data_IF_543860147080
#
_entry.id   IF_543860147080
#
_cell.length_a   1.000
_cell.length_b   1.000
_cell.length_c   1.000
_cell.angle_alpha   90.00
_cell.angle_beta   90.00
_cell.angle_gamma   90.00
#
_symmetry.space_group_name_H-M   'P 1'
#
loop_
_entity.id
_entity.type
_entity.pdbx_description
1 polymer ?
#
# COMPACT_ATOMS: atom_id res chain seq x y z
N UNK A 1 -13.80 5.31 -3.40
CA UNK A 1 -13.39 5.02 -2.24
C UNK A 1 -12.41 5.57 -1.48
N UNK A 2 -12.19 5.79 0.11
CA UNK A 2 -11.37 6.49 0.67
C UNK A 2 -10.12 5.74 0.39
N UNK A 3 -8.76 6.18 0.64
CA UNK A 3 -7.83 5.40 0.75
C UNK A 3 -6.76 6.28 1.37
N UNK A 4 -5.90 6.16 2.25
CA UNK A 4 -4.43 6.85 2.60
C UNK A 4 -3.33 6.30 1.67
N UNK A 5 -2.46 7.44 1.12
CA UNK A 5 -1.71 7.11 0.17
C UNK A 5 -0.25 8.37 0.43
N UNK A 6 0.87 8.02 -0.05
CA UNK A 6 2.04 8.94 0.00
C UNK A 6 2.62 8.42 -1.49
N UNK A 7 3.41 10.08 -1.54
CA UNK A 7 3.86 10.18 -2.95
C UNK A 7 5.56 9.67 -2.76
N UNK A 8 5.60 10.62 -1.83
CA UNK A 8 6.99 10.79 -1.32
C UNK A 8 7.65 10.04 -0.29
N UNK A 9 8.87 9.74 0.26
CA UNK A 9 9.07 9.47 1.63
C UNK A 9 9.49 10.75 2.46
N UNK A 10 8.60 10.95 3.85
CA UNK A 10 8.97 11.83 4.78
C UNK A 10 8.27 11.28 6.27
N UNK A 11 8.19 12.46 6.93
CA UNK A 11 7.42 12.12 7.95
C UNK A 11 6.00 11.84 7.93
N UNK A 12 4.72 11.62 9.00
CA UNK A 12 3.29 11.53 8.97
C UNK A 12 2.97 12.19 8.00
N UNK A 13 3.40 13.83 8.05
CA UNK A 13 2.98 14.40 7.13
C UNK A 13 2.52 14.20 5.82
N UNK A 14 3.49 12.94 4.68
CA UNK A 14 3.53 12.87 3.25
C UNK A 14 2.24 12.26 3.07
N UNK A 15 1.53 11.67 4.22
CA UNK A 15 -0.02 10.90 4.32
C UNK A 15 -0.86 11.69 4.18
N UNK A 16 -2.12 11.13 2.97
CA UNK A 16 -2.95 11.94 2.99
C UNK A 16 -3.84 11.30 2.58
N UNK A 17 -5.47 11.73 2.46
CA UNK A 17 -6.62 10.99 1.81
C UNK A 17 -6.71 11.16 0.63
N UNK A 18 -7.13 10.17 -0.38
CA UNK A 18 -7.09 9.97 -1.56
C UNK A 18 -8.64 9.13 -1.99
N UNK A 19 -9.45 9.88 -2.72
CA UNK A 19 -10.46 8.97 -3.32
C UNK A 19 -10.14 8.29 -4.84
N UNK A 20 -10.03 6.90 -4.95
CA UNK A 20 -10.03 5.93 -5.91
C UNK A 20 -11.09 4.85 -6.23
N UNK A 21 -10.90 4.33 -7.96
CA UNK A 21 -12.05 3.36 -7.65
C UNK A 21 -12.06 1.93 -7.03
N UNK A 22 -13.13 1.25 -7.06
CA UNK A 22 -13.26 0.16 -6.01
C UNK A 22 -12.45 -0.68 -6.70
N UNK A 23 -11.98 -1.12 -6.03
CA UNK A 23 -11.20 -2.40 -6.62
C UNK A 23 -11.66 -3.88 -7.25
N UNK A 24 -11.87 -4.44 -8.52
CA UNK A 24 -12.26 -5.69 -8.62
C UNK A 24 -11.44 -6.74 -8.64
N UNK A 25 -11.76 -7.76 -7.84
CA UNK A 25 -10.98 -8.93 -7.41
C UNK A 25 -10.78 -9.66 -8.39
N UNK A 26 -9.68 -10.11 -8.81
CA UNK A 26 -9.00 -11.17 -9.85
C UNK A 26 -9.55 -12.46 -9.24
N UNK A 27 -8.95 -13.63 -9.77
CA UNK A 27 -9.25 -14.82 -9.65
C UNK A 27 -8.22 -15.15 -8.84
N UNK A 28 -9.23 -15.77 -7.66
CA UNK A 28 -8.73 -16.42 -6.01
C UNK A 28 -8.46 -15.21 -5.44
N UNK A 29 -8.86 -14.04 -5.30
CA UNK A 29 -8.78 -12.91 -4.44
C UNK A 29 -10.52 -12.63 -4.19
N UNK A 30 -10.46 -11.94 -3.10
CA UNK A 30 -11.86 -11.44 -2.21
C UNK A 30 -11.61 -9.73 -2.16
N UNK A 31 -12.56 -9.53 -2.38
CA UNK A 31 -12.73 -7.90 -2.11
C UNK A 31 -13.40 -7.61 -0.44
N UNK A 32 -12.64 -7.33 0.17
CA UNK A 32 -13.16 -7.02 2.12
C UNK A 32 -13.76 -5.38 2.36
N UNK A 33 -14.75 -5.17 2.92
CA UNK A 33 -14.97 -3.71 3.36
C UNK A 33 -13.90 -3.27 4.73
N UNK A 34 -13.07 -2.58 4.65
CA UNK A 34 -12.60 -2.54 5.96
C UNK A 34 -12.90 -1.80 6.91
N UNK A 35 -13.45 -2.22 8.11
CA UNK A 35 -13.84 -1.78 9.34
C UNK A 35 -12.77 -0.85 10.60
N UNK A 36 -11.51 -1.71 10.50
CA UNK A 36 -10.57 -1.07 11.32
C UNK A 36 -8.94 -1.64 10.34
N UNK A 37 -8.09 -0.71 10.45
CA UNK A 37 -6.93 -1.35 10.17
C UNK A 37 -6.10 -0.99 11.47
N UNK A 38 -5.18 -1.86 11.71
CA UNK A 38 -3.97 -1.95 12.11
C UNK A 38 -3.01 -1.21 11.88
N UNK A 39 -1.99 -0.55 12.82
CA UNK A 39 -1.05 -0.16 12.33
C UNK A 39 0.63 -0.59 13.36
N UNK A 40 1.20 -0.99 12.30
CA UNK A 40 2.40 -1.63 12.85
C UNK A 40 3.81 -0.59 12.83
N UNK A 41 5.15 -0.88 13.20
CA UNK A 41 6.30 -0.42 13.09
C UNK A 41 6.64 -0.34 11.95
N UNK A 42 6.02 -1.23 11.18
CA UNK A 42 6.86 -1.35 9.75
C UNK A 42 6.24 -0.26 8.80
N UNK A 43 4.99 0.09 8.75
CA UNK A 43 4.24 1.19 8.10
C UNK A 43 5.16 2.27 8.24
N UNK A 44 5.54 3.26 9.69
CA UNK A 44 6.58 4.06 9.96
C UNK A 44 7.27 3.92 9.18
N UNK A 45 8.20 2.59 9.11
CA UNK A 45 9.52 2.22 8.26
C UNK A 45 9.71 2.18 6.90
N UNK A 46 8.80 1.66 6.10
CA UNK A 46 8.06 1.91 4.86
C UNK A 46 7.47 3.27 4.61
N UNK A 47 6.74 4.10 5.28
CA UNK A 47 6.44 5.62 4.95
C UNK A 47 7.97 6.55 4.89
N UNK A 48 8.68 6.32 5.68
CA UNK A 48 9.97 7.23 5.92
C UNK A 48 11.08 7.18 5.12
N UNK A 49 10.92 5.58 5.00
CA UNK A 49 12.47 5.09 3.39
C UNK A 49 11.81 4.59 2.65
N UNK A 50 10.89 3.26 2.46
CA UNK A 50 10.89 2.42 1.74
C UNK A 50 11.34 0.98 2.11
N UNK A 51 11.87 1.10 3.37
CA UNK A 51 12.63 -0.05 3.84
C UNK A 51 12.37 -1.32 3.66
N UNK A 52 10.99 -1.50 3.10
CA UNK A 52 10.30 -2.88 2.87
C UNK A 52 10.25 -3.29 1.31
N UNK A 53 10.26 -1.84 0.85
CA UNK A 53 9.15 -1.94 -0.68
C UNK A 53 9.94 -1.14 -1.60
N UNK A 54 11.32 -0.50 -1.48
CA UNK A 54 11.91 0.30 -2.31
C UNK A 54 11.23 1.52 -2.83
N UNK A 55 11.72 2.48 -3.43
CA UNK A 55 11.34 3.49 -3.96
C UNK A 55 9.99 3.45 -4.12
N UNK A 56 9.13 4.51 -4.55
CA UNK A 56 7.65 4.63 -4.76
C UNK A 56 7.68 4.66 -6.36
N UNK A 57 7.23 3.25 -6.65
CA UNK A 57 6.36 3.33 -8.17
C UNK A 57 5.93 4.76 -8.53
N UNK A 58 6.64 5.69 -9.62
CA UNK A 58 5.80 6.65 -10.52
C UNK A 58 4.51 5.86 -10.91
N UNK A 59 3.95 7.50 -10.50
CA UNK A 59 1.94 7.31 -11.21
C UNK A 59 1.96 6.78 -12.17
N UNK A 60 3.07 6.87 -13.45
CA UNK A 60 3.12 6.09 -15.05
C UNK A 60 3.00 4.71 -14.73
N UNK A 61 3.27 3.91 -13.99
CA UNK A 61 3.91 2.87 -14.06
C UNK A 61 3.06 1.33 -13.93
N UNK A 62 1.64 2.30 -13.78
CA UNK A 62 -0.01 1.80 -13.66
C UNK A 62 -0.04 0.68 -12.63
N UNK A 63 -0.93 0.66 -11.96
CA UNK A 63 -1.12 -0.01 -11.55
C UNK A 63 -1.41 -1.14 -11.10
N UNK A 64 -0.71 -1.90 -11.41
CA UNK A 64 0.08 -3.66 -11.00
C UNK A 64 0.07 -4.22 -10.15
N UNK A 65 -0.37 -4.28 -9.18
CA UNK A 65 0.46 -4.70 -7.86
C UNK A 65 1.49 -5.74 -8.16
N UNK A 66 2.81 -6.16 -7.46
CA UNK A 66 3.60 -6.59 -7.66
C UNK A 66 2.86 -8.27 -7.09
N UNK A 67 2.53 -9.41 -7.83
CA UNK A 67 2.38 -10.51 -6.80
C UNK A 67 2.87 -11.12 -5.70
N UNK A 68 2.24 -10.76 -4.54
CA UNK A 68 2.60 -10.67 -3.20
C UNK A 68 3.59 -13.01 -3.49
N UNK A 69 4.81 -12.46 -3.30
CA UNK A 69 5.30 -13.34 -2.59
C UNK A 69 5.86 -14.18 -1.31
N UNK A 70 5.46 -14.77 -0.87
CA UNK A 70 5.16 -15.38 0.52
C UNK A 70 6.42 -15.63 0.38
N UNK A 71 6.83 -15.34 1.46
CA UNK A 71 8.29 -15.16 2.21
C UNK A 71 8.28 -17.16 2.70
N UNK A 72 9.24 -18.13 2.23
CA UNK A 72 9.24 -19.56 2.57
C UNK A 72 8.89 -19.31 3.79
N UNK A 73 8.55 -20.48 5.05
CA UNK A 73 8.73 -20.85 6.22
C UNK A 73 10.04 -21.07 6.15
N UNK A 74 10.60 -20.78 7.11
CA UNK A 74 12.66 -21.38 7.65
C UNK A 74 11.95 -22.69 8.09
#
# INVERSE_FOLDING_TARGET
>A
MRAVRQDEFGGPEVLHVVEIDRPTPGVGQILVRVHAAGVNPVDAMNRESGALVGAPRSSSDGMSPAPWKPSAPA
#
